data_IF_880887425025
#
_entry.id   IF_880887425025
#
_cell.length_a   1.000
_cell.length_b   1.000
_cell.length_c   1.000
_cell.angle_alpha   90.00
_cell.angle_beta   90.00
_cell.angle_gamma   90.00
#
_symmetry.space_group_name_H-M   'P 1'
#
loop_
_entity.id
_entity.type
_entity.pdbx_description
1 polymer ?
#
# COMPACT_ATOMS: atom_id res chain seq x y z
N UNK A 1 -11.63 -8.15 -26.07
CA UNK A 1 -10.78 -7.60 -24.50
C UNK A 1 -10.68 -9.07 -23.47
N UNK A 2 -11.54 -9.94 -23.60
CA UNK A 2 -12.01 -11.18 -22.82
C UNK A 2 -10.61 -11.92 -23.12
N UNK A 3 -10.11 -11.66 -24.46
CA UNK A 3 -8.67 -12.27 -24.70
C UNK A 3 -7.58 -12.30 -23.64
N UNK A 4 -7.64 -11.21 -22.83
CA UNK A 4 -6.47 -10.87 -21.76
C UNK A 4 -6.15 -11.86 -20.70
N UNK A 5 -7.29 -12.44 -20.19
CA UNK A 5 -7.19 -13.56 -19.17
C UNK A 5 -6.48 -14.36 -19.26
N UNK A 6 -6.01 -15.29 -20.61
CA UNK A 6 -5.81 -16.68 -20.68
C UNK A 6 -4.10 -16.06 -21.03
N UNK A 7 -3.58 -15.20 -21.29
CA UNK A 7 -2.32 -14.80 -21.39
C UNK A 7 -1.79 -14.01 -20.08
N UNK A 8 -2.28 -13.50 -18.99
CA UNK A 8 -2.44 -12.87 -17.87
C UNK A 8 -2.30 -14.38 -17.15
N UNK A 9 -3.07 -15.22 -16.87
CA UNK A 9 -3.09 -16.15 -16.28
C UNK A 9 -1.25 -17.21 -16.86
N UNK A 10 -1.58 -17.02 -17.88
CA UNK A 10 0.33 -17.80 -18.39
C UNK A 10 1.42 -17.32 -17.58
N UNK A 11 1.14 -15.64 -18.05
CA UNK A 11 2.21 -14.72 -17.63
C UNK A 11 2.60 -14.37 -16.56
N UNK A 12 1.51 -14.83 -15.35
CA UNK A 12 1.61 -14.20 -13.73
C UNK A 12 2.40 -14.50 -13.05
N UNK A 13 3.45 -15.69 -13.01
CA UNK A 13 4.77 -15.85 -12.40
C UNK A 13 4.03 -16.72 -11.05
N UNK A 14 2.69 -16.69 -11.31
CA UNK A 14 2.17 -17.80 -10.04
C UNK A 14 1.58 -19.31 -10.68
N UNK A 15 1.88 -20.05 -9.72
CA UNK A 15 2.10 -19.92 -8.00
C UNK A 15 3.68 -19.53 -8.07
N UNK A 16 3.96 -18.55 -7.39
CA UNK A 16 5.45 -18.22 -7.43
C UNK A 16 5.51 -17.31 -6.00
N UNK A 17 7.21 -17.22 -5.53
CA UNK A 17 7.69 -15.99 -4.76
C UNK A 17 6.71 -14.69 -5.22
N UNK A 18 6.90 -14.03 -6.72
CA UNK A 18 7.12 -12.89 -6.63
C UNK A 18 5.64 -13.10 -8.01
N UNK A 19 4.52 -12.63 -8.18
CA UNK A 19 3.79 -12.34 -9.75
C UNK A 19 5.01 -11.70 -10.41
N UNK A 20 4.45 -11.45 -11.71
CA UNK A 20 4.83 -10.45 -12.79
C UNK A 20 4.41 -9.22 -12.46
N UNK A 21 5.19 -8.39 -11.45
CA UNK A 21 5.13 -7.01 -11.77
C UNK A 21 4.93 -6.20 -13.03
N UNK A 22 5.85 -6.26 -13.61
CA UNK A 22 6.12 -5.62 -14.83
C UNK A 22 5.20 -5.41 -15.81
N UNK A 23 4.09 -6.98 -15.98
CA UNK A 23 3.03 -7.15 -16.61
C UNK A 23 2.24 -6.24 -15.76
N UNK A 24 1.71 -6.82 -14.88
CA UNK A 24 0.90 -5.74 -14.31
C UNK A 24 0.63 -3.99 -14.08
N UNK A 25 1.73 -3.53 -14.60
CA UNK A 25 2.12 -2.44 -15.08
C UNK A 25 2.01 -2.05 -16.06
N UNK A 26 2.30 -2.83 -17.48
CA UNK A 26 1.85 -3.35 -18.65
C UNK A 26 0.56 -3.22 -18.90
N UNK A 27 -0.44 -3.90 -18.00
CA UNK A 27 -1.74 -4.29 -17.86
C UNK A 27 -2.77 -2.46 -17.37
N UNK A 28 -2.01 -1.49 -16.31
CA UNK A 28 -2.44 -0.81 -16.14
C UNK A 28 -2.15 0.32 -17.39
N UNK A 29 -1.06 0.06 -17.92
CA UNK A 29 -0.78 1.64 -18.79
C UNK A 29 -1.83 1.38 -19.96
N UNK A 30 -2.18 -0.03 -20.54
CA UNK A 30 -2.84 -0.58 -21.81
C UNK A 30 -4.13 -0.46 -21.37
N UNK A 31 -4.62 -0.53 -20.39
CA UNK A 31 -6.13 -1.47 -20.46
C UNK A 31 -7.26 -0.27 -19.95
N UNK A 32 -8.20 -0.47 -19.58
CA UNK A 32 -9.60 0.75 -19.35
C UNK A 32 -9.72 0.15 -18.08
N UNK A 33 -10.67 1.32 -17.29
CA UNK A 33 -11.76 0.77 -16.33
C UNK A 33 -12.51 -0.45 -16.07
N UNK A 34 -13.64 -0.85 -17.37
CA UNK A 34 -14.14 -1.39 -17.72
C UNK A 34 -13.19 -3.17 -17.24
N UNK A 35 -11.78 -3.29 -18.20
CA UNK A 35 -11.26 -4.26 -17.97
C UNK A 35 -10.60 -4.53 -16.53
N UNK A 36 -10.50 -3.28 -15.53
CA UNK A 36 -9.92 -3.40 -14.52
C UNK A 36 -11.24 -4.25 -13.61
N UNK A 37 -12.24 -3.36 -14.08
CA UNK A 37 -13.50 -4.24 -13.00
C UNK A 37 -14.10 -5.50 -13.18
N UNK A 38 -13.72 -5.90 -14.01
CA UNK A 38 -13.60 -7.25 -14.79
C UNK A 38 -12.35 -8.33 -14.00
N UNK A 39 -11.54 -7.93 -14.10
CA UNK A 39 -10.19 -8.54 -13.40
C UNK A 39 -9.93 -8.37 -11.86
N UNK A 40 -11.30 -6.79 -11.21
CA UNK A 40 -10.74 -6.83 -9.43
C UNK A 40 -12.51 -7.85 -9.29
N UNK A 41 -13.03 -8.57 -10.42
CA UNK A 41 -14.44 -9.36 -10.23
C UNK A 41 -13.98 -10.96 -9.57
N UNK A 42 -12.80 -11.14 -9.74
CA UNK A 42 -12.12 -12.65 -9.30
C UNK A 42 -12.03 -12.41 -7.47
N UNK A 43 -12.70 -12.93 -6.60
CA UNK A 43 -12.83 -12.78 -5.30
C UNK A 43 -12.19 -13.88 -4.37
N UNK A 44 -11.99 -13.74 -3.41
CA UNK A 44 -10.71 -14.71 -2.84
C UNK A 44 -10.93 -16.49 -3.16
N UNK A 45 -11.97 -16.29 -3.45
CA UNK A 45 -12.97 -17.95 -3.50
C UNK A 45 -12.17 -18.42 -4.73
N UNK A 46 -12.81 -17.70 -6.18
CA UNK A 46 -12.12 -17.76 -7.17
C UNK A 46 -11.00 -17.84 -7.69
N UNK A 47 -9.86 -16.47 -6.93
CA UNK A 47 -8.62 -16.30 -6.83
C UNK A 47 -8.19 -16.55 -5.73
N UNK A 48 -7.68 -17.53 -5.37
CA UNK A 48 -7.34 -18.26 -3.82
C UNK A 48 -5.52 -17.61 -3.90
N UNK A 49 -5.06 -17.63 -2.49
CA UNK A 49 -3.59 -16.25 -2.19
C UNK A 49 -2.88 -17.94 -3.05
N UNK A 50 -1.80 -16.86 -3.79
CA UNK A 50 -0.86 -17.74 -4.81
C UNK A 50 -1.88 -18.51 -5.74
N UNK A 51 -2.43 -18.28 -6.03
CA UNK A 51 -3.11 -19.19 -8.05
C UNK A 51 -2.74 -17.94 -9.12
N UNK A 52 -2.62 -18.32 -10.45
CA UNK A 52 -2.65 -17.36 -11.14
C UNK A 52 -3.54 -16.76 -11.33
N UNK A 53 -5.27 -16.60 -11.06
CA UNK A 53 -5.99 -16.03 -11.19
C UNK A 53 -6.28 -14.78 -10.11
N UNK A 54 -5.00 -15.31 -8.42
CA UNK A 54 -5.04 -14.06 -8.13
C UNK A 54 -4.11 -12.70 -8.80
N UNK A 55 -3.57 -13.49 -9.76
CA UNK A 55 -2.51 -12.06 -10.36
C UNK A 55 -3.75 -11.51 -11.25
N UNK A 56 -4.67 -11.64 -11.47
CA UNK A 56 -5.85 -10.98 -12.41
C UNK A 56 -6.43 -9.84 -11.68
N UNK A 57 -6.79 -10.54 -10.49
CA UNK A 57 -7.50 -9.44 -9.73
C UNK A 57 -6.19 -8.39 -9.42
N UNK A 58 -4.65 -8.87 -8.63
CA UNK A 58 -4.04 -7.57 -8.49
C UNK A 58 -3.85 -6.74 -9.78
N UNK A 59 -4.01 -7.08 -10.92
CA UNK A 59 -3.79 -6.11 -11.89
C UNK A 59 -5.31 -5.42 -12.36
N UNK A 60 -6.33 -6.05 -11.50
CA UNK A 60 -7.65 -5.23 -11.50
C UNK A 60 -7.11 -3.83 -10.69
N UNK A 61 -6.36 -4.44 -9.50
CA UNK A 61 -6.14 -3.27 -8.50
C UNK A 61 -5.40 -1.89 -8.67
N UNK A 62 -4.04 -2.61 -9.34
CA UNK A 62 -2.64 -1.91 -9.77
C UNK A 62 -3.89 -1.01 -11.33
N UNK A 63 -4.41 -1.48 -11.94
CA UNK A 63 -5.15 -0.65 -13.09
C UNK A 63 -6.12 0.40 -12.57
N UNK A 64 -6.87 0.65 -11.32
CA UNK A 64 -7.96 1.43 -11.27
C UNK A 64 -6.33 2.61 -10.36
N UNK A 65 -5.66 2.39 -10.16
CA UNK A 65 -4.45 3.77 -9.86
C UNK A 65 -4.26 4.45 -11.45
N UNK A 66 -4.58 4.17 -12.54
CA UNK A 66 -4.22 4.99 -13.74
C UNK A 66 -6.06 5.62 -13.69
N UNK A 67 -6.94 4.70 -13.48
CA UNK A 67 -8.82 5.37 -13.88
C UNK A 67 -8.44 7.05 -12.68
N UNK A 68 -8.20 6.60 -11.18
CA UNK A 68 -7.42 7.60 -10.28
C UNK A 68 -6.61 8.49 -10.77
N UNK A 69 -5.69 8.45 -11.39
CA UNK A 69 -4.78 9.11 -11.93
C UNK A 69 -5.15 10.09 -12.67
N UNK A 70 -6.41 9.64 -13.54
CA UNK A 70 -6.70 10.22 -14.54
C UNK A 70 -8.25 10.99 -14.25
N UNK A 71 -8.51 11.21 -13.05
CA UNK A 71 -8.96 11.95 -12.20
C UNK A 71 -10.68 11.29 -11.55
N UNK A 72 -10.72 10.34 -11.71
CA UNK A 72 -11.83 9.80 -11.42
C UNK A 72 -11.95 9.25 -10.21
N UNK A 73 -12.24 9.72 -8.69
CA UNK A 73 -11.90 9.81 -7.88
C UNK A 73 -12.87 8.63 -6.99
N UNK A 74 -13.74 8.57 -7.84
CA UNK A 74 -14.71 7.14 -7.45
C UNK A 74 -14.23 6.30 -7.20
N UNK A 75 -13.52 5.48 -7.49
CA UNK A 75 -12.62 4.36 -7.45
C UNK A 75 -12.14 4.26 -6.65
N UNK A 76 -11.37 5.12 -5.82
CA UNK A 76 -10.97 5.38 -4.22
C UNK A 76 -11.77 4.39 -2.80
N UNK A 77 -12.70 4.48 -3.06
CA UNK A 77 -13.82 3.55 -2.71
C UNK A 77 -13.70 2.01 -2.67
N UNK A 78 -13.32 1.66 -3.69
CA UNK A 78 -13.03 0.64 -4.43
C UNK A 78 -11.40 -0.21 -3.98
N UNK A 79 -11.02 1.05 -4.44
CA UNK A 79 -9.32 0.52 -3.41
C UNK A 79 -9.32 0.48 -2.40
N UNK A 80 -10.05 1.21 -1.40
CA UNK A 80 -10.38 1.01 0.09
C UNK A 80 -10.81 -0.26 0.03
N UNK A 81 -11.64 -0.61 -0.38
CA UNK A 81 -12.21 -2.43 0.08
C UNK A 81 -11.66 -2.92 -0.38
N UNK A 82 -10.57 -2.84 -1.44
CA UNK A 82 -9.45 -4.22 -1.74
C UNK A 82 -8.23 -3.43 -1.20
N UNK A 83 -8.19 -2.67 0.03
CA UNK A 83 -7.12 -2.79 1.02
C UNK A 83 -7.23 -3.58 2.22
N UNK A 84 -8.33 -4.21 2.34
CA UNK A 84 -9.00 -5.14 3.26
C UNK A 84 -8.43 -6.55 3.36
N UNK A 85 -8.54 -6.48 1.56
CA UNK A 85 -8.86 -8.10 1.00
C UNK A 85 -7.41 -9.39 2.15
N UNK A 86 -8.04 -10.32 2.09
CA UNK A 86 -7.45 -10.97 2.61
C UNK A 86 -5.54 -11.48 1.99
N UNK A 87 -5.74 -11.59 0.80
CA UNK A 87 -4.73 -11.85 0.13
C UNK A 87 -3.81 -10.86 0.13
N UNK A 88 -2.61 -10.99 0.71
CA UNK A 88 -1.72 -9.66 0.52
C UNK A 88 -1.14 -8.75 -0.84
N UNK A 89 -1.04 -9.52 -1.69
CA UNK A 89 -0.60 -9.41 -2.72
C UNK A 89 -1.70 -8.18 -3.05
N UNK A 90 -3.31 -8.11 -3.05
CA UNK A 90 -4.23 -7.47 -3.41
C UNK A 90 -3.67 -6.05 -2.47
N UNK A 91 -3.32 -6.09 -1.17
CA UNK A 91 -2.74 -5.08 -0.39
C UNK A 91 -1.48 -4.29 -1.45
N UNK A 92 -0.60 -5.51 -1.97
CA UNK A 92 0.34 -4.55 -2.79
C UNK A 92 -0.06 -3.39 -3.83
N UNK A 93 -1.07 -4.41 -4.78
CA UNK A 93 -1.80 -3.93 -5.84
C UNK A 93 -2.74 -2.13 -5.03
N UNK A 94 -3.06 -2.43 -4.33
CA UNK A 94 -3.73 -1.01 -3.60
C UNK A 94 -2.33 0.13 -3.57
N UNK A 95 -1.23 -0.33 -2.67
CA UNK A 95 -0.50 0.63 -2.18
C UNK A 95 0.17 0.92 -3.62
N UNK A 96 0.49 -0.14 -4.88
CA UNK A 96 0.67 0.69 -6.33
C UNK A 96 -0.02 1.55 -6.82
N UNK A 97 -1.39 1.00 -7.24
CA UNK A 97 -2.37 2.35 -7.76
C UNK A 97 -2.37 3.54 -6.91
N UNK A 98 -1.94 3.43 -5.37
CA UNK A 98 -2.19 4.86 -5.05
C UNK A 98 -0.82 5.85 -5.04
N UNK A 99 0.65 4.72 -5.44
CA UNK A 99 1.76 5.55 -5.75
C UNK A 99 1.51 6.03 -7.00
N UNK A 100 0.93 5.54 -8.20
CA UNK A 100 0.78 5.91 -9.11
C UNK A 100 -0.16 7.45 -9.54
N UNK A 101 -1.45 7.67 -8.42
CA UNK A 101 -2.09 8.69 -8.49
C UNK A 101 -1.29 9.62 -7.59
N UNK A 102 0.29 9.16 -6.37
CA UNK A 102 0.84 10.22 -6.22
C UNK A 102 1.60 10.25 -6.90
N UNK A 103 2.12 9.78 -7.89
CA UNK A 103 3.25 10.24 -9.15
C UNK A 103 1.92 11.26 -9.67
N UNK A 104 1.38 11.29 -10.11
CA UNK A 104 0.33 12.94 -10.93
C UNK A 104 -0.34 13.87 -9.78
N UNK A 105 -0.65 13.84 -8.38
CA UNK A 105 -1.25 14.49 -7.40
C UNK A 105 -0.70 14.14 -6.38
N UNK A 106 0.48 14.20 -5.69
CA UNK A 106 1.01 13.73 -4.17
C UNK A 106 0.50 14.54 -3.33
N UNK A 107 -0.48 15.91 -3.63
CA UNK A 107 -1.49 16.52 -2.42
C UNK A 107 -2.67 16.16 -2.53
N UNK A 108 -3.27 15.50 -2.98
CA UNK A 108 -4.83 14.92 -3.14
C UNK A 108 -4.66 13.55 -2.73
N UNK A 109 -2.90 12.40 -3.03
CA UNK A 109 -3.24 11.56 -2.03
C UNK A 109 -2.56 11.57 -0.92
N UNK A 110 -2.04 12.55 -0.43
CA UNK A 110 -2.00 12.54 1.05
C UNK A 110 -3.02 13.40 1.52
N UNK A 111 -3.76 13.99 1.52
CA UNK A 111 -5.31 14.39 1.75
C UNK A 111 -6.13 12.93 2.07
N UNK A 112 -6.79 12.09 1.03
CA UNK A 112 -6.95 11.04 1.15
C UNK A 112 -6.32 9.84 2.11
N UNK A 113 -4.99 10.04 2.44
CA UNK A 113 -4.13 9.01 3.09
C UNK A 113 -3.96 9.59 4.80
N UNK A 114 -4.65 11.08 4.84
CA UNK A 114 -4.72 11.49 5.67
C UNK A 114 -5.96 10.71 6.49
N UNK A 115 -7.30 10.72 6.04
CA UNK A 115 -8.55 10.38 6.49
C UNK A 115 -8.07 8.51 6.78
N UNK A 116 -7.11 7.55 5.50
CA UNK A 116 -7.31 5.90 5.77
C UNK A 116 -6.55 5.82 7.10
N UNK A 117 -5.37 6.86 7.53
CA UNK A 117 -4.41 6.91 8.53
C UNK A 117 -5.52 6.86 10.01
N UNK A 118 -6.62 7.40 10.15
CA UNK A 118 -7.48 7.15 11.19
C UNK A 118 -8.37 5.80 11.02
N UNK A 119 -8.50 5.19 10.04
CA UNK A 119 -9.32 3.65 9.65
C UNK A 119 -8.86 2.70 10.75
N UNK A 120 -9.22 1.47 9.96
CA UNK A 120 -8.80 0.17 10.63
C UNK A 120 -6.96 -0.33 10.24
N UNK A 121 -6.38 -1.11 11.03
CA UNK A 121 -5.07 -1.45 11.06
C UNK A 121 -4.62 -1.41 9.33
N UNK A 122 -5.95 -2.18 8.11
CA UNK A 122 -5.60 -2.58 6.96
C UNK A 122 -5.17 -1.30 6.24
N UNK A 123 -6.26 -0.56 6.42
CA UNK A 123 -6.27 0.89 5.97
C UNK A 123 -5.16 1.95 6.45
N UNK A 124 -4.58 1.61 7.43
CA UNK A 124 -3.45 2.36 7.77
C UNK A 124 -2.71 1.92 7.53
N UNK A 125 -2.36 0.83 7.19
CA UNK A 125 -0.90 -0.33 6.26
C UNK A 125 -1.45 0.19 4.85
N UNK A 126 -2.43 0.28 4.12
CA UNK A 126 -2.28 1.02 2.92
C UNK A 126 -1.64 2.53 2.68
N UNK A 127 -2.07 3.44 4.05
CA UNK A 127 -1.99 4.37 3.64
C UNK A 127 -0.21 4.74 4.03
N UNK A 128 0.23 3.94 5.24
CA UNK A 128 1.68 4.39 5.08
C UNK A 128 2.73 3.44 3.98
N UNK A 129 2.35 2.32 3.22
CA UNK A 129 2.99 1.69 1.88
C UNK A 129 2.64 2.69 0.74
N UNK A 130 1.13 3.01 1.01
CA UNK A 130 1.30 4.68 -0.31
C UNK A 130 2.01 5.78 -0.35
N UNK A 131 2.18 5.75 0.27
CA UNK A 131 3.22 6.99 0.49
C UNK A 131 4.71 7.33 1.26
N UNK A 132 4.84 6.05 1.36
CA UNK A 132 6.45 5.29 1.51
C UNK A 132 7.01 4.86 0.01
N UNK A 133 7.10 5.48 -0.45
CA UNK A 133 7.61 5.21 -2.13
C UNK A 133 8.44 6.09 -1.99
N UNK A 134 10.15 5.36 -2.26
CA UNK A 134 10.73 7.05 -2.43
C UNK A 134 10.98 8.05 -3.69
N UNK A 135 9.94 7.59 -4.57
CA UNK A 135 10.08 8.63 -5.51
C UNK A 135 9.13 9.74 -5.28
N UNK A 136 8.10 9.58 -4.01
CA UNK A 136 7.42 10.07 -4.18
C UNK A 136 7.56 11.62 -3.08
N UNK A 137 8.96 10.86 -2.49
CA UNK A 137 9.49 11.61 -1.47
C UNK A 137 10.32 12.54 -1.90
N UNK A 138 10.38 13.45 -2.82
CA UNK A 138 10.96 14.64 -3.59
C UNK A 138 10.96 15.46 -2.87
N UNK A 139 9.91 16.34 -2.43
CA UNK A 139 9.60 17.26 -2.00
C UNK A 139 9.48 17.94 -0.45
N UNK A 140 9.86 18.37 0.61
CA UNK A 140 10.41 18.55 2.10
C UNK A 140 8.77 18.35 2.56
N UNK A 141 7.74 19.20 2.31
CA UNK A 141 6.55 19.21 3.02
C UNK A 141 5.69 18.34 2.67
N UNK A 142 6.66 17.70 1.25
CA UNK A 142 5.05 16.01 1.18
C UNK A 142 6.13 14.99 2.65
N UNK A 143 7.29 15.30 2.76
CA UNK A 143 8.48 14.14 3.83
C UNK A 143 7.43 14.27 4.99
N UNK A 144 7.31 15.96 5.17
CA UNK A 144 7.17 16.52 6.84
C UNK A 144 5.50 15.93 6.98
N UNK A 145 4.61 15.70 6.06
CA UNK A 145 2.70 15.49 6.37
C UNK A 145 3.31 14.00 6.42
N UNK A 146 4.18 13.20 5.53
CA UNK A 146 4.20 11.79 5.88
C UNK A 146 4.31 11.84 7.05
N UNK A 147 5.94 11.99 7.60
CA UNK A 147 6.10 11.25 9.18
C UNK A 147 4.95 12.14 9.91
N UNK A 148 4.38 12.84 9.86
CA UNK A 148 3.06 13.48 10.66
C UNK A 148 2.14 12.37 10.49
N UNK A 149 1.90 11.28 9.19
CA UNK A 149 0.48 10.54 9.03
C UNK A 149 1.17 9.16 9.52
N UNK A 150 2.61 8.89 9.77
CA UNK A 150 3.65 7.75 10.24
C UNK A 150 3.22 7.96 11.92
N UNK A 151 3.47 9.29 12.53
CA UNK A 151 3.04 9.66 13.74
C UNK A 151 2.35 9.32 14.37
N UNK A 152 1.21 9.38 13.67
CA UNK A 152 -0.44 9.38 13.74
C UNK A 152 -0.60 8.01 14.07
N UNK A 153 0.14 6.71 13.16
CA UNK A 153 -0.84 5.63 13.00
C UNK A 153 0.20 4.91 14.48
N UNK A 154 1.55 5.35 14.46
CA UNK A 154 2.49 4.79 15.71
C UNK A 154 1.47 4.67 16.60
N UNK A 155 1.08 5.98 17.08
CA UNK A 155 -0.10 6.43 18.24
C UNK A 155 -0.88 5.74 18.20
N UNK A 156 -1.92 5.65 17.55
CA UNK A 156 -3.05 5.02 17.53
C UNK A 156 -2.85 2.99 18.03
N UNK A 157 -1.23 2.86 17.55
CA UNK A 157 -0.92 1.55 17.79
C UNK A 157 -1.31 1.43 19.41
N UNK A 158 -0.70 2.16 20.25
CA UNK A 158 -0.43 2.16 21.24
C UNK A 158 -1.67 1.90 22.04
N UNK A 159 -3.02 2.44 21.22
CA UNK A 159 -4.34 1.79 22.21
C UNK A 159 -4.97 0.78 21.78
N UNK A 160 -4.53 0.24 20.52
CA UNK A 160 -4.86 -1.05 20.31
C UNK A 160 -4.69 -2.38 21.08
N UNK A 161 -6.28 -2.94 21.39
CA UNK A 161 -6.51 -4.05 22.49
C UNK A 161 -5.93 -5.40 21.22
N UNK A 162 -6.21 -5.31 19.99
CA UNK A 162 -6.22 -6.84 19.43
C UNK A 162 -5.14 -7.15 18.73
N UNK A 163 -4.07 -7.25 19.25
CA UNK A 163 -2.66 -7.01 18.42
C UNK A 163 -2.21 -8.42 18.49
N UNK A 164 -3.01 -9.37 18.22
CA UNK A 164 -2.88 -10.59 17.78
C UNK A 164 -3.18 -11.11 16.62
N UNK A 165 -4.38 -10.22 16.19
CA UNK A 165 -4.89 -9.94 14.92
C UNK A 165 -4.25 -9.97 13.42
N UNK A 166 -3.99 -10.70 12.62
CA UNK A 166 -3.84 -10.67 10.82
C UNK A 166 -3.08 -9.07 10.31
N UNK A 167 -4.59 -8.50 10.63
CA UNK A 167 -4.88 -7.06 10.54
C UNK A 167 -4.04 -6.29 11.09
N UNK A 168 -3.79 -5.99 12.43
CA UNK A 168 -2.67 -5.56 13.09
C UNK A 168 -1.21 -6.14 12.87
N UNK A 169 -0.82 -7.39 13.07
CA UNK A 169 0.70 -8.03 12.07
C UNK A 169 0.90 -7.51 11.15
N UNK A 170 0.06 -7.37 9.93
CA UNK A 170 -0.02 -6.60 8.50
C UNK A 170 1.04 -4.83 8.64
N UNK A 171 -0.20 -4.44 9.34
CA UNK A 171 0.08 -2.96 10.12
C UNK A 171 1.77 -2.85 10.64
N UNK A 172 2.05 -3.37 11.15
CA UNK A 172 3.04 -3.74 12.14
C UNK A 172 4.20 -4.34 11.01
N UNK A 173 4.02 -5.07 10.67
CA UNK A 173 4.73 -5.32 9.72
C UNK A 173 5.19 -4.39 8.42
N UNK A 174 4.50 -3.76 8.01
CA UNK A 174 4.14 -2.18 7.13
C UNK A 174 5.22 -1.15 7.37
N UNK A 175 5.03 -1.24 8.91
CA UNK A 175 5.54 0.42 9.01
C UNK A 175 7.05 -0.30 9.46
N UNK A 176 7.54 -1.30 10.02
CA UNK A 176 8.94 -2.16 10.48
C UNK A 176 9.73 -1.75 8.71
N UNK A 177 8.76 -1.14 7.64
CA UNK A 177 9.79 -0.50 6.29
C UNK A 177 9.74 0.84 6.58
N UNK A 178 8.38 1.62 6.39
CA UNK A 178 7.99 2.57 5.88
C UNK A 178 8.78 4.31 6.89
N UNK A 179 8.98 4.14 8.20
CA UNK A 179 9.93 4.67 8.74
C UNK A 179 11.32 5.07 8.03
N UNK A 180 11.73 3.74 7.75
CA UNK A 180 13.08 4.62 6.98
C UNK A 180 13.49 5.11 5.90
N UNK A 181 12.22 4.84 5.06
CA UNK A 181 11.70 5.77 4.10
C UNK A 181 11.85 7.02 3.89
N UNK A 182 10.66 7.14 5.11
CA UNK A 182 10.54 8.85 5.17
C UNK A 182 11.54 9.59 5.85
N UNK A 183 12.31 8.86 6.76
CA UNK A 183 13.55 9.08 7.58
C UNK A 183 14.80 9.76 6.37
N UNK A 184 15.11 8.46 5.72
CA UNK A 184 16.27 8.97 4.73
C UNK A 184 15.73 9.97 3.45
N UNK A 185 14.39 10.27 3.23
CA UNK A 185 13.74 11.57 1.98
C UNK A 185 13.90 12.69 2.90
N UNK A 186 14.44 12.78 4.67
CA UNK A 186 14.74 14.13 5.53
C UNK A 186 14.97 13.78 6.58
N UNK A 187 16.45 13.46 6.40
CA UNK A 187 16.55 13.21 7.44
C UNK A 187 16.86 14.18 8.90
N UNK A 188 17.15 15.66 8.83
CA UNK A 188 16.80 15.84 10.31
C UNK A 188 15.43 15.43 11.17
N UNK A 189 14.29 16.23 10.18
CA UNK A 189 12.98 15.97 11.02
C UNK A 189 12.86 14.72 11.26
N UNK A 190 13.11 13.62 10.60
CA UNK A 190 12.86 12.34 10.11
C UNK A 190 13.57 11.50 11.86
N UNK A 191 14.49 11.50 11.80
CA UNK A 191 15.61 11.88 13.19
C UNK A 191 14.82 11.65 14.38
N UNK A 192 14.60 12.95 14.48
CA UNK A 192 13.81 13.64 15.80
C UNK A 192 12.45 12.80 16.20
N UNK A 193 11.69 12.62 14.93
CA UNK A 193 10.42 11.58 15.26
C UNK A 193 10.72 10.44 15.33
N UNK A 194 11.89 9.68 14.73
CA UNK A 194 11.89 8.07 15.13
C UNK A 194 12.56 8.06 16.36
N UNK A 195 13.42 8.88 16.99
CA UNK A 195 14.11 8.73 18.31
C UNK A 195 13.43 9.16 19.17
N UNK A 196 11.76 9.61 19.42
CA UNK A 196 10.70 9.72 19.95
C UNK A 196 9.99 8.40 20.04
N UNK A 197 10.34 7.19 18.78
CA UNK A 197 9.43 6.37 19.00
C UNK A 197 10.47 5.08 19.58
N UNK A 198 12.04 5.53 19.39
CA UNK A 198 12.85 5.04 19.83
C UNK A 198 13.45 4.55 21.58
N UNK A 199 12.52 5.54 21.97
CA UNK A 199 12.16 5.51 23.55
C UNK A 199 11.26 4.65 23.92
N UNK A 200 10.37 4.42 23.12
CA UNK A 200 8.82 3.95 23.84
C UNK A 200 9.35 2.35 24.17
N UNK A 201 8.15 2.13 25.41
CA UNK A 201 8.19 1.31 26.00
C UNK A 201 7.53 -0.42 25.61
N UNK A 202 6.69 0.23 24.07
CA UNK A 202 5.34 -0.93 23.55
C UNK A 202 6.56 -1.74 22.74
N UNK A 203 6.34 -2.97 23.11
CA UNK A 203 7.13 -4.33 22.66
C UNK A 203 6.56 -4.41 20.67
N UNK A 204 5.59 -3.83 20.52
CA UNK A 204 5.50 -3.56 18.80
C UNK A 204 6.24 -2.32 18.52
N UNK A 205 6.27 -1.25 19.02
CA UNK A 205 6.67 0.09 18.28
C UNK A 205 8.58 -0.44 18.55
N UNK A 206 8.53 -0.70 19.65
CA UNK A 206 10.29 -1.10 19.33
C UNK A 206 10.31 -1.88 18.49
N UNK A 207 9.87 -3.18 18.30
CA UNK A 207 10.11 -4.06 16.92
C UNK A 207 10.14 -3.28 15.41
N UNK A 208 9.10 -2.26 15.67
CA UNK A 208 8.86 -1.71 14.36
C UNK A 208 10.30 -0.64 14.37
N UNK A 209 10.53 0.33 15.14
CA UNK A 209 11.76 1.09 15.09
C UNK A 209 12.96 -0.25 15.05
N UNK A 210 13.05 -1.53 15.42
CA UNK A 210 14.59 -2.00 15.47
C UNK A 210 14.30 -2.12 13.80
N UNK A 211 13.81 -2.73 12.96
CA UNK A 211 13.15 -3.38 11.77
C UNK A 211 13.45 -2.20 10.78
N UNK A 212 13.25 -0.94 11.00
CA UNK A 212 14.01 0.18 10.24
C UNK A 212 14.85 0.34 10.46
N UNK A 213 15.80 0.59 11.18
CA UNK A 213 17.42 0.57 11.82
C UNK A 213 18.24 -0.75 10.80
N UNK A 214 17.40 -1.71 10.17
CA UNK A 214 17.81 -2.56 9.74
C UNK A 214 18.25 -2.60 8.25
N UNK A 215 17.90 -1.14 8.02
CA UNK A 215 17.24 -0.59 6.52
C UNK A 215 18.44 -0.30 5.85
N UNK A 216 19.27 -0.20 5.16
CA UNK A 216 20.48 0.66 4.44
C UNK A 216 20.29 1.42 3.42
#
# INVERSE_FOLDING_TARGET
RTDWDPFLLQESGLPGPRGNLELAQAVADEGDEPLFRHLLSFGPQQAPTNSPYEFLAFCGAVGLGKVLAQGNTLVLSDLRHCAADPRWRMREGVAMALQRWGDKDMDALLGAMESWSQGNPLEQRAAAAALCEPRLLSQEKHVERVLYILDGITTSMLGTRERTSDDFRALRQGLGYCWSVAVAALPEPGKLAMEKWMASTDPDVRWIMKENLKKN
#
